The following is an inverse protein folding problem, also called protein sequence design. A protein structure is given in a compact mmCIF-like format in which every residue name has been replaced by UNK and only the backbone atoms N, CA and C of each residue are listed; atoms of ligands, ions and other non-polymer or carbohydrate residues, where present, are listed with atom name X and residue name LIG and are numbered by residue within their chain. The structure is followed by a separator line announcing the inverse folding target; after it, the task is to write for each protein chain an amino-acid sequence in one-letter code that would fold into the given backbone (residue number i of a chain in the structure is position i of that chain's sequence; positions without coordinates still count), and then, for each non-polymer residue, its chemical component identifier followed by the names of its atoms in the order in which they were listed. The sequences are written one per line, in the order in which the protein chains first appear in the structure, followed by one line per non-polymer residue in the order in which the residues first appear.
data_IF_064145957882
#
_entry.id   IF_064145957882
#
_cell.length_a   1.000
_cell.length_b   1.000
_cell.length_c   1.000
_cell.angle_alpha   90.00
_cell.angle_beta   90.00
_cell.angle_gamma   90.00
#
_symmetry.space_group_name_H-M   'P 1'
#
loop_
_entity.id
_entity.type
_entity.pdbx_description
1 polymer ?
#
# COMPACT_ATOMS: atom_id res chain seq x y z
N UNK A 1 0.28 -5.37 -16.35
CA UNK A 1 1.52 -5.32 -17.52
C UNK A 1 2.07 -4.07 -16.53
N UNK A 2 2.97 -4.04 -16.07
CA UNK A 2 3.50 -2.40 -15.86
C UNK A 2 3.74 -1.48 -16.93
N UNK A 3 3.46 -0.38 -17.06
CA UNK A 3 4.07 0.41 -17.97
C UNK A 3 5.82 1.09 -17.57
N UNK A 4 6.69 0.73 -18.03
CA UNK A 4 7.67 1.44 -17.64
C UNK A 4 8.19 3.09 -18.66
N UNK A 5 8.71 3.01 -17.04
CA UNK A 5 8.72 4.35 -16.76
C UNK A 5 7.82 5.72 -16.40
N UNK A 6 6.82 4.93 -15.92
CA UNK A 6 6.02 5.91 -14.89
C UNK A 6 5.94 4.92 -13.86
N UNK A 7 5.91 6.13 -12.35
CA UNK A 7 5.35 5.45 -11.24
C UNK A 7 4.00 5.18 -10.93
N UNK A 8 4.19 4.01 -10.34
CA UNK A 8 2.90 3.38 -10.40
C UNK A 8 2.36 3.14 -8.99
N UNK A 9 1.21 3.25 -8.17
CA UNK A 9 0.55 4.07 -6.88
C UNK A 9 -0.54 2.65 -6.39
N UNK A 10 0.04 1.72 -5.85
CA UNK A 10 -1.18 0.68 -5.82
C UNK A 10 -1.88 0.57 -4.17
N UNK A 11 -2.93 0.93 -3.70
CA UNK A 11 -3.32 1.03 -2.70
C UNK A 11 -3.41 -0.32 -2.01
N UNK A 12 -3.03 -0.38 -0.93
CA UNK A 12 -2.65 -1.17 -0.03
C UNK A 12 -3.66 -0.83 1.27
N UNK A 13 -3.63 -1.87 2.36
CA UNK A 13 -3.94 -1.83 3.88
C UNK A 13 -2.29 -2.43 4.58
N UNK A 14 -2.16 -1.53 5.42
CA UNK A 14 -0.73 -1.50 6.72
C UNK A 14 -1.55 -2.73 7.62
N UNK A 15 -0.64 -3.23 7.81
CA UNK A 15 -1.09 -4.58 9.02
C UNK A 15 0.23 -4.32 9.70
N UNK A 16 -0.05 -4.35 11.13
CA UNK A 16 1.22 -4.26 12.25
C UNK A 16 0.85 -6.08 12.44
N UNK A 17 2.32 -5.79 13.11
CA UNK A 17 2.09 -7.80 13.55
C UNK A 17 3.69 -7.44 14.31
N UNK A 18 3.90 -8.65 14.68
CA UNK A 18 4.86 -9.03 15.53
C UNK A 18 6.58 -8.97 14.81
N UNK A 19 6.48 -8.91 13.26
CA UNK A 19 7.68 -8.61 12.86
C UNK A 19 7.25 -7.13 12.36
N UNK A 20 7.06 -6.06 12.51
CA UNK A 20 6.32 -5.09 12.17
C UNK A 20 5.02 -4.57 11.27
N UNK A 21 5.49 -3.64 10.13
CA UNK A 21 4.28 -2.69 9.62
C UNK A 21 4.56 -3.95 7.95
N UNK A 22 3.46 -4.30 7.76
CA UNK A 22 3.65 -5.11 6.46
C UNK A 22 2.57 -4.37 5.69
N UNK A 23 3.06 -4.43 4.20
CA UNK A 23 1.71 -3.69 3.60
C UNK A 23 1.15 -4.88 2.31
N UNK A 24 -0.34 -5.38 2.56
CA UNK A 24 -0.49 -5.64 1.43
C UNK A 24 -1.64 -5.49 0.63
N UNK A 25 -1.33 -5.39 -0.96
CA UNK A 25 -2.24 -4.64 -1.99
C UNK A 25 -3.56 -5.47 -2.01
N UNK A 26 -4.44 -4.57 -2.21
CA UNK A 26 -6.20 -4.69 -2.96
C UNK A 26 -5.94 -5.33 -4.17
N UNK A 27 -6.58 -6.91 -3.98
CA UNK A 27 -7.05 -7.49 -5.04
C UNK A 27 -7.97 -6.68 -5.90
N UNK A 28 -7.50 -6.79 -7.19
CA UNK A 28 -8.57 -6.11 -8.11
C UNK A 28 -8.18 -4.67 -8.35
N UNK A 29 -7.67 -4.04 -8.81
CA UNK A 29 -7.76 -2.49 -9.44
C UNK A 29 -8.60 -2.99 -10.83
N UNK A 30 -10.25 -3.54 -10.84
CA UNK A 30 -10.50 -3.47 -12.34
C UNK A 30 -11.34 -1.98 -12.82
N UNK A 31 -11.57 -1.27 -13.58
CA UNK A 31 -12.04 0.24 -13.71
C UNK A 31 -13.32 -0.10 -13.53
N UNK A 32 -14.32 -0.44 -12.75
CA UNK A 32 -15.87 -0.50 -13.03
C UNK A 32 -16.32 -0.31 -11.45
N UNK A 33 -15.72 0.01 -10.44
CA UNK A 33 -16.16 0.04 -9.01
C UNK A 33 -15.67 1.22 -8.23
N UNK A 34 -16.49 2.13 -8.81
CA UNK A 34 -16.49 3.70 -7.44
C UNK A 34 -17.00 3.19 -5.87
N UNK A 35 -17.03 1.88 -5.61
CA UNK A 35 -17.27 1.47 -4.81
C UNK A 35 -16.01 0.96 -3.65
N UNK A 36 -14.76 0.91 -4.76
CA UNK A 36 -13.45 0.62 -3.95
C UNK A 36 -12.55 1.53 -3.34
N UNK A 37 -13.38 3.12 -3.19
CA UNK A 37 -12.84 4.31 -2.50
C UNK A 37 -12.50 4.55 -1.17
N UNK A 38 -12.57 3.53 -0.78
CA UNK A 38 -13.11 3.52 1.25
C UNK A 38 -12.37 2.42 1.82
N UNK A 39 -11.46 1.45 0.96
CA UNK A 39 -10.90 0.00 1.31
C UNK A 39 -9.50 0.28 1.48
N UNK A 40 -8.77 1.29 1.68
CA UNK A 40 -7.14 1.24 1.80
C UNK A 40 -6.85 2.29 2.47
N UNK A 41 -5.85 2.25 3.45
CA UNK A 41 -4.93 2.91 4.45
C UNK A 41 -3.78 4.04 3.83
N UNK A 42 -3.45 3.24 2.63
CA UNK A 42 -2.49 3.36 2.09
C UNK A 42 -2.02 3.31 0.41
N UNK A 43 -0.98 3.72 -0.01
CA UNK A 43 -0.55 3.62 -0.87
C UNK A 43 0.82 3.51 -1.19
N UNK A 44 1.01 1.76 -1.89
CA UNK A 44 2.54 1.33 -2.38
C UNK A 44 3.35 1.77 -3.38
N UNK A 45 4.25 2.83 -2.86
CA UNK A 45 4.92 3.03 -4.01
C UNK A 45 5.98 2.61 -4.96
N UNK A 46 5.55 3.00 -6.39
CA UNK A 46 6.80 1.77 -6.94
C UNK A 46 6.92 2.58 -8.14
N UNK A 47 8.50 2.67 -7.89
CA UNK A 47 9.63 3.77 -8.84
C UNK A 47 9.58 2.57 -10.20
N UNK A 48 9.29 4.01 -11.20
CA UNK A 48 9.73 3.53 -12.79
C UNK A 48 10.37 2.44 -13.16
N UNK A 49 11.22 2.36 -12.02
CA UNK A 49 12.50 0.65 -12.59
C UNK A 49 11.91 -0.53 -11.81
N UNK A 50 10.70 -0.23 -10.61
CA UNK A 50 10.35 -1.56 -10.46
C UNK A 50 9.78 -2.34 -11.02
N UNK A 51 10.46 -3.56 -11.80
CA UNK A 51 9.76 -4.66 -12.85
C UNK A 51 8.20 -5.60 -12.15
N UNK A 52 8.94 -5.95 -11.15
CA UNK A 52 8.11 -6.62 -10.32
C UNK A 52 8.33 -6.12 -8.46
N UNK A 53 7.50 -6.60 -7.23
CA UNK A 53 8.10 -6.78 -6.24
C UNK A 53 7.23 -8.47 -5.75
N UNK A 54 8.56 -8.86 -5.19
CA UNK A 54 8.36 -10.32 -4.48
C UNK A 54 7.74 -10.10 -2.93
N UNK A 55 6.57 -10.71 -2.54
CA UNK A 55 6.71 -10.82 -1.38
C UNK A 55 7.49 -11.12 0.29
N UNK A 56 7.55 -10.31 0.18
CA UNK A 56 8.38 -10.13 1.62
C UNK A 56 9.92 -8.61 1.17
N UNK A 57 9.80 -8.27 0.55
CA UNK A 57 10.35 -6.92 -0.44
C UNK A 57 9.76 -5.85 0.43
N UNK A 58 10.95 -5.33 0.67
CA UNK A 58 10.55 -3.56 0.94
C UNK A 58 10.07 -2.50 -0.07
N UNK A 59 9.05 -2.11 0.73
CA UNK A 59 8.42 -1.17 -0.56
C UNK A 59 8.35 0.32 -0.05
N UNK A 60 8.19 1.41 -0.55
CA UNK A 60 7.74 2.64 0.00
C UNK A 60 6.26 2.49 0.26
N UNK A 61 6.01 3.44 1.03
CA UNK A 61 4.46 3.40 1.31
C UNK A 61 4.14 4.46 2.21
N UNK A 62 3.25 5.49 1.17
CA UNK A 62 1.83 6.87 1.71
C UNK A 62 0.85 6.48 2.19
N UNK A 63 0.81 6.95 4.02
CA UNK A 63 -0.65 6.98 4.45
C UNK A 63 -1.19 7.95 4.23
N UNK A 64 -2.29 7.50 3.73
CA UNK A 64 -3.75 8.53 3.60
C UNK A 64 -3.93 9.11 4.73
N UNK A 65 -3.70 9.06 6.03
CA UNK A 65 -3.96 9.23 7.14
C UNK A 65 -2.45 9.27 8.29
N UNK A 66 -2.49 10.27 9.26
CA UNK A 66 -1.42 10.72 9.93
C UNK A 66 -1.58 8.95 10.95
N UNK A 67 -0.67 7.93 10.92
CA UNK A 67 -0.76 7.32 12.08
C UNK A 67 -0.64 7.80 13.05
N UNK A 68 -1.92 7.73 14.71
CA UNK A 68 -1.99 8.17 15.62
C UNK A 68 -1.58 6.47 16.13
N UNK A 69 -0.39 6.79 17.03
CA UNK A 69 -0.30 5.45 17.55
C UNK A 69 -0.93 5.60 18.83
N UNK A 70 -1.27 4.56 19.43
CA UNK A 70 -1.65 4.38 21.00
C UNK A 70 -0.40 4.62 21.72
N UNK A 71 -0.33 5.61 22.56
CA UNK A 71 0.53 5.71 23.42
C UNK A 71 -1.27 5.23 24.51
N UNK A 72 -0.75 4.38 25.25
CA UNK A 72 -1.36 4.42 26.53
C UNK A 72 -1.82 5.85 27.30
N UNK A 73 -3.23 6.16 27.56
CA UNK A 73 -4.00 6.98 28.29
C UNK A 73 -3.90 6.30 29.51
N UNK A 74 -3.60 6.03 30.44
CA UNK A 74 -3.70 5.32 31.48
C UNK A 74 -5.29 4.85 31.75
#
# INVERSE_FOLDING_TARGET
RRQPGRQEFLRGYLIEGEGGLTVMPLAQQGSHRLTSMTRGDCLIVLPPETRSVEAGEWVDVELFRPVTWPQEIS
#
